data_IF_065428096407
#
_entry.id   IF_065428096407
#
_cell.length_a   1.000
_cell.length_b   1.000
_cell.length_c   1.000
_cell.angle_alpha   90.00
_cell.angle_beta   90.00
_cell.angle_gamma   90.00
#
_symmetry.space_group_name_H-M   'P 1'
#
loop_
_entity.id
_entity.type
_entity.pdbx_description
1 polymer ?
#
# COMPACT_ATOMS: atom_id res chain seq x y z
N UNK A 1 29.86 -24.70 19.06
CA UNK A 1 29.13 -24.66 20.84
C UNK A 1 27.87 -23.32 20.76
N UNK A 2 27.68 -22.36 20.06
CA UNK A 2 27.31 -21.21 19.57
C UNK A 2 25.49 -21.02 19.42
N UNK A 3 24.75 -22.58 19.12
CA UNK A 3 23.76 -22.78 18.45
C UNK A 3 22.74 -22.53 19.65
N UNK A 4 22.73 -22.60 20.99
CA UNK A 4 21.98 -22.80 21.35
C UNK A 4 21.49 -21.74 22.65
N UNK A 5 22.31 -20.89 22.40
CA UNK A 5 21.43 -18.97 23.27
C UNK A 5 20.91 -18.74 22.27
N UNK A 6 20.66 -18.84 21.28
CA UNK A 6 19.91 -17.70 20.41
C UNK A 6 18.21 -18.81 20.27
N UNK A 7 18.21 -19.62 20.60
CA UNK A 7 17.01 -20.72 20.98
C UNK A 7 16.10 -19.91 22.38
N UNK A 8 17.24 -19.72 23.21
CA UNK A 8 16.71 -18.95 24.69
C UNK A 8 16.14 -18.20 24.64
N UNK A 9 16.91 -17.10 23.72
CA UNK A 9 16.18 -15.52 24.02
C UNK A 9 15.21 -15.63 23.01
N UNK A 10 14.88 -16.18 21.69
CA UNK A 10 13.79 -15.83 20.88
C UNK A 10 12.39 -16.60 21.88
N UNK A 11 12.78 -17.73 22.57
CA UNK A 11 11.62 -18.27 23.73
C UNK A 11 11.43 -17.72 24.81
N UNK A 12 12.24 -16.88 25.52
CA UNK A 12 11.61 -15.81 26.49
C UNK A 12 11.01 -14.60 25.87
N UNK A 13 11.38 -14.01 24.69
CA UNK A 13 10.58 -12.90 24.06
C UNK A 13 9.47 -13.53 23.79
N UNK A 14 9.06 -14.76 23.41
CA UNK A 14 7.33 -15.40 22.82
C UNK A 14 6.96 -15.58 23.75
N UNK A 15 7.53 -15.99 25.37
CA UNK A 15 6.53 -16.30 26.14
C UNK A 15 6.37 -14.81 26.52
N UNK A 16 6.69 -13.58 26.83
CA UNK A 16 6.83 -12.68 27.51
C UNK A 16 5.64 -11.45 26.58
N UNK A 17 5.85 -11.91 25.41
CA UNK A 17 4.83 -11.21 24.08
C UNK A 17 3.22 -12.26 24.44
N UNK A 18 3.18 -13.40 24.96
CA UNK A 18 2.43 -14.41 25.06
C UNK A 18 1.49 -13.99 25.90
N UNK A 19 2.40 -13.47 27.53
CA UNK A 19 1.83 -12.86 28.65
C UNK A 19 1.62 -11.63 28.55
N UNK A 20 2.01 -10.60 27.75
CA UNK A 20 1.39 -9.05 27.74
C UNK A 20 0.13 -9.21 26.58
N UNK A 21 0.09 -10.01 26.06
CA UNK A 21 -1.27 -9.86 25.17
C UNK A 21 -2.38 -11.00 26.11
N UNK A 22 -2.02 -11.67 26.85
CA UNK A 22 -3.55 -12.02 27.76
C UNK A 22 -3.16 -10.92 28.62
N UNK A 23 -2.51 -10.18 29.53
CA UNK A 23 -2.67 -9.21 30.08
C UNK A 23 -4.03 -7.66 29.33
N UNK A 24 -4.03 -7.84 28.03
CA UNK A 24 -4.65 -6.81 27.55
C UNK A 24 -6.16 -7.53 27.32
N UNK A 25 -5.90 -8.87 27.40
CA UNK A 25 -7.53 -9.39 27.12
C UNK A 25 -8.33 -9.45 28.74
N UNK A 26 -7.58 -9.75 29.51
CA UNK A 26 -7.98 -9.40 31.28
C UNK A 26 -8.40 -8.05 31.19
N UNK A 27 -7.63 -6.11 30.81
CA UNK A 27 -8.28 -5.81 31.15
C UNK A 27 -9.63 -5.41 30.09
N UNK A 28 -9.86 -5.88 29.04
CA UNK A 28 -11.27 -5.86 28.31
C UNK A 28 -12.20 -6.93 29.12
N UNK A 29 -12.16 -7.71 29.63
CA UNK A 29 -13.03 -8.65 30.16
C UNK A 29 -12.82 -8.16 32.12
N UNK A 30 -13.34 -7.32 32.50
CA UNK A 30 -13.70 -6.63 33.94
C UNK A 30 -14.52 -7.10 34.51
N UNK A 31 -14.26 -8.16 34.77
CA UNK A 31 -14.85 -9.61 36.08
C UNK A 31 -13.80 -9.97 36.76
N UNK A 32 -13.57 -9.03 37.72
CA UNK A 32 -12.72 -9.92 38.84
C UNK A 32 -13.38 -11.11 39.53
N UNK A 33 -13.58 -12.10 39.36
CA UNK A 33 -13.55 -12.83 40.18
C UNK A 33 -13.33 -13.13 41.42
N UNK A 34 -14.01 -12.43 42.44
CA UNK A 34 -14.32 -12.60 43.83
C UNK A 34 -14.53 -13.81 44.27
N UNK A 35 -13.70 -14.76 44.93
CA UNK A 35 -14.01 -16.42 45.06
C UNK A 35 -15.04 -16.33 46.63
N UNK A 36 -15.50 -15.78 46.64
CA UNK A 36 -16.65 -15.73 47.43
C UNK A 36 -17.99 -14.49 47.34
N UNK A 37 -19.39 -15.63 48.07
CA UNK A 37 -20.70 -15.09 47.79
C UNK A 37 -21.49 -15.55 46.64
N UNK A 38 -22.58 -16.39 47.03
CA UNK A 38 -23.69 -16.46 46.33
C UNK A 38 -24.03 -17.35 44.89
N UNK A 39 -24.01 -18.48 45.47
CA UNK A 39 -25.39 -19.49 44.48
C UNK A 39 -26.63 -18.65 45.05
N UNK A 40 -26.79 -17.61 43.75
CA UNK A 40 -28.48 -16.99 43.83
C UNK A 40 -28.59 -18.34 42.17
N UNK A 41 -29.86 -19.14 42.53
CA UNK A 41 -30.49 -19.60 41.52
C UNK A 41 -31.00 -18.58 40.38
N UNK A 42 -30.30 -17.99 39.27
CA UNK A 42 -31.27 -17.57 38.08
C UNK A 42 -31.90 -18.78 37.21
N UNK A 43 -32.67 -18.48 37.66
CA UNK A 43 -34.06 -19.17 37.27
C UNK A 43 -34.01 -19.22 35.65
N UNK A 44 -33.64 -20.72 34.95
CA UNK A 44 -33.25 -20.81 33.57
C UNK A 44 -34.60 -20.56 32.97
N UNK A 45 -34.96 -19.35 32.61
CA UNK A 45 -36.10 -19.08 31.48
C UNK A 45 -35.39 -18.30 30.66
N UNK A 46 -34.16 -18.71 30.04
CA UNK A 46 -33.95 -17.90 28.78
C UNK A 46 -33.27 -18.41 28.32
N UNK A 47 -33.63 -19.52 26.96
CA UNK A 47 -33.23 -19.67 25.80
C UNK A 47 -31.83 -19.94 25.55
N UNK A 48 -31.70 -21.19 25.61
CA UNK A 48 -30.24 -21.81 25.08
C UNK A 48 -29.63 -21.06 23.82
N UNK A 49 -28.99 -20.17 23.77
CA UNK A 49 -28.50 -19.81 22.74
C UNK A 49 -27.11 -20.71 22.57
N UNK A 50 -27.23 -21.28 21.46
CA UNK A 50 -26.35 -22.63 21.40
C UNK A 50 -25.02 -21.48 21.39
N UNK A 51 -23.96 -22.42 22.49
CA UNK A 51 -22.55 -21.99 22.30
C UNK A 51 -21.55 -21.15 21.48
N UNK A 52 -22.09 -22.11 20.47
CA UNK A 52 -21.81 -21.73 18.51
C UNK A 52 -22.13 -20.73 18.14
N UNK A 53 -23.42 -19.98 18.67
CA UNK A 53 -23.99 -18.82 17.99
C UNK A 53 -23.68 -17.71 18.60
N UNK A 54 -23.38 -18.39 20.22
CA UNK A 54 -22.59 -16.69 20.87
C UNK A 54 -20.96 -16.34 20.75
N UNK A 55 -20.25 -17.47 20.27
CA UNK A 55 -19.01 -17.88 19.63
C UNK A 55 -18.82 -16.84 18.05
N UNK A 56 -19.96 -17.61 16.99
CA UNK A 56 -20.02 -17.12 16.35
C UNK A 56 -20.35 -15.26 15.72
N UNK A 57 -21.25 -14.23 17.23
CA UNK A 57 -21.84 -12.92 17.13
C UNK A 57 -20.13 -12.68 17.95
N UNK A 58 -19.42 -13.32 18.80
CA UNK A 58 -18.05 -12.14 19.45
C UNK A 58 -17.49 -12.27 18.32
N UNK A 59 -16.95 -13.10 17.31
CA UNK A 59 -15.89 -13.48 16.43
C UNK A 59 -16.28 -12.46 14.82
N UNK A 60 -18.13 -12.38 14.81
CA UNK A 60 -17.96 -11.24 13.88
C UNK A 60 -18.01 -9.63 14.42
N UNK A 61 -18.23 -9.39 15.75
CA UNK A 61 -18.17 -8.49 16.39
C UNK A 61 -17.06 -7.91 16.11
N UNK A 62 -15.74 -8.68 16.65
CA UNK A 62 -14.47 -8.62 17.08
C UNK A 62 -13.79 -8.18 15.09
N UNK A 63 -14.57 -8.88 14.33
CA UNK A 63 -13.62 -8.79 12.98
C UNK A 63 -14.26 -7.29 12.07
N UNK A 64 -15.58 -6.98 12.91
CA UNK A 64 -15.91 -5.78 12.68
C UNK A 64 -15.34 -4.46 13.37
N UNK A 65 -14.79 -4.26 13.94
CA UNK A 65 -14.18 -3.38 15.03
C UNK A 65 -12.87 -3.71 14.93
N UNK A 66 -11.89 -4.48 14.44
CA UNK A 66 -10.93 -4.83 13.82
C UNK A 66 -10.50 -3.95 12.24
N UNK A 67 -11.63 -4.39 11.39
CA UNK A 67 -12.17 -3.42 9.86
C UNK A 67 -11.95 -2.17 10.52
N UNK A 68 -12.68 -1.64 11.24
CA UNK A 68 -12.99 -0.17 11.74
C UNK A 68 -11.15 0.15 11.98
N UNK A 69 -10.97 0.04 13.13
CA UNK A 69 -9.77 0.06 13.39
C UNK A 69 -8.62 0.58 12.29
N UNK A 70 -8.31 -0.79 11.59
CA UNK A 70 -7.68 -0.64 10.20
C UNK A 70 -8.24 0.33 9.57
N UNK A 71 -9.24 0.90 9.15
CA UNK A 71 -9.81 1.76 8.26
C UNK A 71 -9.13 2.98 8.55
N UNK A 72 -9.56 3.51 10.05
CA UNK A 72 -8.86 4.48 10.96
C UNK A 72 -7.29 4.83 10.56
N UNK A 73 -6.76 3.87 11.07
CA UNK A 73 -5.17 4.05 10.55
C UNK A 73 -4.62 4.47 9.20
N UNK A 74 -5.66 3.64 8.31
CA UNK A 74 -4.85 4.32 7.07
C UNK A 74 -5.71 5.14 6.16
N UNK A 75 -6.53 5.80 6.79
CA UNK A 75 -7.31 7.23 6.85
C UNK A 75 -6.07 8.70 7.33
N UNK A 76 -5.45 7.82 8.49
CA UNK A 76 -4.85 8.93 9.02
C UNK A 76 -3.52 8.68 8.55
N UNK A 77 -2.85 7.90 8.73
CA UNK A 77 -1.40 7.46 7.47
C UNK A 77 -1.69 8.24 5.56
N UNK A 78 -3.08 8.28 5.15
CA UNK A 78 -2.75 8.90 3.80
C UNK A 78 -2.50 10.03 3.85
N UNK A 79 -3.79 10.17 5.07
CA UNK A 79 -3.65 11.92 5.91
C UNK A 79 -2.44 12.69 5.87
N UNK A 80 -1.48 11.95 6.59
CA UNK A 80 -0.03 12.43 6.77
C UNK A 80 0.98 12.22 5.34
N UNK A 81 0.69 11.26 4.93
CA UNK A 81 1.10 11.38 3.76
C UNK A 81 0.69 12.05 2.68
N UNK A 82 -0.30 12.11 2.48
CA UNK A 82 -1.21 13.68 1.73
C UNK A 82 -0.46 14.73 2.27
N UNK A 83 -0.08 15.25 3.23
CA UNK A 83 0.43 16.59 3.56
C UNK A 83 1.73 16.54 3.21
N UNK A 84 2.64 15.37 3.24
CA UNK A 84 3.81 15.29 2.69
C UNK A 84 3.72 15.39 1.21
N UNK A 85 3.02 15.08 0.54
CA UNK A 85 2.83 15.10 -0.79
C UNK A 85 2.57 16.47 -1.23
N UNK A 86 1.90 17.39 -0.21
CA UNK A 86 1.58 19.33 -0.63
C UNK A 86 2.76 20.01 -0.24
N UNK A 87 3.87 19.59 1.41
CA UNK A 87 4.92 19.83 0.79
C UNK A 87 5.75 19.53 0.36
N UNK A 88 5.90 18.32 -0.67
CA UNK A 88 7.17 18.60 -1.46
C UNK A 88 7.03 18.64 -2.60
N UNK A 89 5.18 18.80 -3.14
CA UNK A 89 4.96 19.96 -4.25
C UNK A 89 5.18 21.36 -4.26
N UNK A 90 5.06 21.74 -3.19
CA UNK A 90 5.36 23.03 -2.63
C UNK A 90 6.73 23.63 -2.75
N UNK A 91 7.92 22.51 -2.50
CA UNK A 91 9.32 22.34 -2.71
C UNK A 91 9.23 22.33 -4.39
N UNK A 92 9.08 21.16 -4.50
CA UNK A 92 8.96 21.36 -6.43
C UNK A 92 9.29 22.65 -7.02
N UNK A 93 8.02 23.18 -6.63
CA UNK A 93 8.06 24.42 -7.35
C UNK A 93 9.31 25.30 -7.57
N UNK A 94 10.02 25.39 -6.84
CA UNK A 94 11.36 26.09 -5.92
C UNK A 94 12.10 25.75 -6.71
N UNK A 95 12.30 24.42 -6.99
CA UNK A 95 13.45 23.39 -7.94
C UNK A 95 13.48 23.64 -9.28
N UNK A 96 12.71 24.53 -10.13
CA UNK A 96 12.83 24.60 -11.45
C UNK A 96 14.56 25.02 -12.10
N UNK A 97 15.15 23.82 -12.77
CA UNK A 97 16.15 23.84 -13.45
C UNK A 97 15.79 24.15 -15.11
N UNK A 98 14.49 23.63 -15.66
CA UNK A 98 14.11 24.53 -16.66
C UNK A 98 12.84 24.92 -16.17
N UNK A 99 12.71 26.22 -16.98
CA UNK A 99 11.14 27.06 -16.05
C UNK A 99 9.95 25.96 -16.72
N UNK A 100 9.99 24.89 -17.34
CA UNK A 100 8.97 24.11 -17.40
C UNK A 100 9.34 22.39 -17.16
N UNK A 101 10.17 22.08 -16.29
CA UNK A 101 11.27 21.10 -16.18
C UNK A 101 11.20 21.24 -14.80
N UNK A 102 10.42 20.10 -13.51
CA UNK A 102 10.65 20.66 -12.53
C UNK A 102 10.28 19.20 -11.69
N UNK A 103 11.71 19.00 -10.34
CA UNK A 103 12.27 17.34 -9.80
C UNK A 103 11.02 17.59 -8.73
N UNK A 104 10.04 16.78 -9.19
CA UNK A 104 9.18 16.38 -8.20
C UNK A 104 8.76 15.09 -7.49
N UNK A 105 9.67 15.17 -5.98
CA UNK A 105 9.57 14.22 -5.22
C UNK A 105 8.29 13.46 -4.60
N UNK A 106 7.27 14.05 -4.60
CA UNK A 106 6.19 13.82 -3.86
C UNK A 106 5.61 12.32 -4.08
N UNK A 107 5.77 11.64 -5.57
CA UNK A 107 5.44 10.60 -5.58
C UNK A 107 6.08 9.59 -5.07
N UNK A 108 6.96 9.57 -4.17
CA UNK A 108 7.60 8.91 -3.20
C UNK A 108 6.56 8.89 -2.17
N UNK A 109 5.51 9.38 -1.66
CA UNK A 109 4.41 9.55 -0.87
C UNK A 109 3.09 8.85 -1.45
N UNK A 110 3.30 9.01 -2.47
CA UNK A 110 1.90 8.31 -2.89
C UNK A 110 2.66 7.36 -3.08
N UNK A 111 3.57 6.24 -3.46
CA UNK A 111 4.16 5.07 -3.58
C UNK A 111 4.36 4.18 -2.23
N UNK A 112 5.05 5.35 -1.43
CA UNK A 112 4.29 4.93 0.14
C UNK A 112 3.19 4.36 0.87
N UNK A 113 2.04 5.27 0.30
CA UNK A 113 0.63 5.29 0.17
C UNK A 113 0.42 4.04 -0.34
N UNK A 114 0.78 3.68 -1.42
CA UNK A 114 0.27 2.53 -2.31
C UNK A 114 0.71 1.25 -1.27
N UNK A 115 1.78 0.93 -0.82
CA UNK A 115 2.55 -0.09 -0.02
C UNK A 115 1.86 -0.24 1.01
N UNK A 116 1.46 1.13 1.88
CA UNK A 116 0.66 0.97 2.91
C UNK A 116 -0.82 0.71 3.64
N UNK A 117 -1.32 1.54 2.64
CA UNK A 117 -2.49 1.84 2.78
C UNK A 117 -3.62 1.40 1.56
N UNK A 118 -2.79 0.97 0.48
CA UNK A 118 -3.27 0.25 -0.95
C UNK A 118 -3.34 1.53 -1.67
N UNK A 119 -3.93 0.67 -3.06
CA UNK A 119 -4.02 1.22 -4.27
C UNK A 119 -5.17 2.55 -4.50
N UNK A 120 -6.43 2.27 -3.74
CA UNK A 120 -7.51 3.46 -3.97
C UNK A 120 -7.04 4.66 -2.93
N UNK A 121 -6.20 4.70 -2.07
CA UNK A 121 -6.02 5.35 -0.70
C UNK A 121 -4.74 6.31 -2.32
N UNK A 122 -3.94 5.49 -2.49
CA UNK A 122 -2.56 6.38 -3.40
C UNK A 122 -3.41 6.48 -4.47
N UNK A 123 -4.80 6.58 -5.10
CA UNK A 123 -5.27 7.20 -6.38
C UNK A 123 -5.70 8.16 -5.88
N UNK A 124 -6.41 8.60 -4.52
CA UNK A 124 -7.06 9.49 -3.86
C UNK A 124 -6.02 10.70 -3.72
N UNK A 125 -5.03 10.03 -3.14
CA UNK A 125 -3.85 11.15 -3.09
C UNK A 125 -3.23 11.81 -4.72
N UNK A 126 -3.34 11.17 -5.53
CA UNK A 126 -3.23 11.36 -6.73
C UNK A 126 -4.17 12.69 -7.42
N UNK A 127 -5.30 12.34 -7.51
CA UNK A 127 -6.76 12.89 -7.94
C UNK A 127 -6.61 14.44 -6.67
N UNK A 128 -6.39 14.45 -5.27
CA UNK A 128 -6.75 15.24 -4.76
C UNK A 128 -5.23 16.29 -5.19
N UNK A 129 -4.54 16.00 -5.60
CA UNK A 129 -2.64 16.13 -5.63
C UNK A 129 -3.03 17.41 -6.76
N UNK A 130 -4.04 16.74 -7.88
CA UNK A 130 -4.13 17.14 -8.46
C UNK A 130 -5.32 18.59 -9.11
N UNK A 131 -5.91 18.18 -8.06
CA UNK A 131 -7.28 19.55 -7.51
C UNK A 131 -6.38 20.41 -6.87
N UNK A 132 -5.64 20.50 -5.62
CA UNK A 132 -5.20 21.24 -4.62
C UNK A 132 -4.14 21.61 -4.95
N UNK A 133 -2.82 21.16 -5.63
CA UNK A 133 -1.30 21.29 -6.06
C UNK A 133 -1.61 22.91 -6.83
N UNK A 134 -2.34 22.89 -7.86
CA UNK A 134 -1.97 24.35 -8.86
C UNK A 134 -2.33 25.74 -7.65
N UNK A 135 -3.69 25.56 -6.76
CA UNK A 135 -3.67 26.75 -6.05
C UNK A 135 -2.47 27.08 -5.22
N UNK A 136 -1.68 27.07 -4.89
CA UNK A 136 -0.39 26.90 -4.25
C UNK A 136 0.86 27.39 -5.43
N UNK A 137 0.84 27.21 -6.39
CA UNK A 137 1.77 27.19 -7.08
C UNK A 137 1.96 28.33 -8.01
N UNK A 138 1.46 29.06 -7.27
CA UNK A 138 1.74 30.62 -7.71
C UNK A 138 1.04 31.22 -8.86
N UNK A 139 0.44 32.73 -9.35
CA UNK A 139 0.05 33.29 -10.46
C UNK A 139 -0.15 32.50 -11.45
N UNK A 140 0.41 31.39 -11.68
CA UNK A 140 0.60 30.15 -12.92
C UNK A 140 0.09 29.33 -13.17
N UNK A 141 -0.98 28.93 -11.84
CA UNK A 141 -0.82 27.53 -11.53
C UNK A 141 -2.29 26.92 -12.17
N UNK A 142 -3.23 28.14 -11.98
CA UNK A 142 -4.44 27.66 -13.00
C UNK A 142 -5.02 28.21 -14.35
N UNK A 143 -3.50 28.71 -14.83
CA UNK A 143 -3.15 29.16 -16.41
C UNK A 143 -3.55 27.98 -17.03
N UNK A 144 -3.53 27.92 -18.38
CA UNK A 144 -4.01 26.93 -19.56
C UNK A 144 -2.64 26.08 -19.00
N UNK A 145 -1.38 26.58 -19.35
CA UNK A 145 -0.47 26.40 -19.24
C UNK A 145 0.01 25.32 -18.03
N UNK A 146 0.04 25.99 -16.75
CA UNK A 146 -0.47 25.26 -15.72
C UNK A 146 -0.80 23.96 -15.71
N UNK A 147 -1.91 24.00 -16.10
CA UNK A 147 -3.17 22.85 -15.56
C UNK A 147 -2.56 21.79 -17.06
N UNK A 148 -2.32 22.40 -17.93
CA UNK A 148 -1.58 21.68 -18.50
C UNK A 148 0.10 20.61 -17.87
N UNK A 149 0.46 21.53 -17.35
CA UNK A 149 1.91 21.00 -16.27
C UNK A 149 1.43 19.93 -15.40
N UNK A 150 0.20 20.15 -14.55
CA UNK A 150 -0.46 19.20 -13.76
C UNK A 150 -1.30 18.26 -14.66
N UNK A 151 -1.45 18.43 -15.18
CA UNK A 151 -2.30 17.09 -16.18
C UNK A 151 -1.19 16.29 -16.52
N UNK A 152 0.00 16.59 -17.01
CA UNK A 152 1.62 16.19 -17.06
C UNK A 152 1.62 14.88 -16.06
N UNK A 153 1.76 15.97 -14.62
CA UNK A 153 1.93 15.18 -13.45
C UNK A 153 0.75 14.05 -12.87
N UNK A 154 -0.04 14.24 -13.47
CA UNK A 154 -1.52 13.31 -13.06
C UNK A 154 -1.01 12.10 -13.30
N UNK A 155 -0.87 12.41 -14.93
CA UNK A 155 -0.73 11.00 -15.71
C UNK A 155 0.49 10.51 -15.59
N UNK A 156 1.55 11.25 -15.35
CA UNK A 156 2.42 10.74 -14.96
C UNK A 156 2.79 10.11 -13.42
N UNK A 157 2.39 9.87 -12.50
CA UNK A 157 1.97 9.89 -11.10
C UNK A 157 1.02 8.59 -11.69
N UNK A 158 0.07 8.56 -12.40
CA UNK A 158 -1.11 7.12 -12.95
C UNK A 158 -0.02 6.27 -13.27
N UNK A 159 0.66 6.72 -14.40
CA UNK A 159 1.15 5.42 -14.74
C UNK A 159 1.94 4.56 -14.39
N UNK A 160 3.05 5.62 -12.95
CA UNK A 160 4.00 5.34 -12.37
C UNK A 160 3.19 4.11 -11.29
N UNK A 161 2.28 5.01 -10.55
CA UNK A 161 1.39 3.91 -9.26
C UNK A 161 0.52 2.63 -10.72
N UNK A 162 0.35 2.41 -11.43
CA UNK A 162 -0.62 1.27 -11.68
C UNK A 162 0.24 0.57 -12.41
N UNK A 163 1.24 1.00 -12.93
CA UNK A 163 2.49 0.09 -13.85
C UNK A 163 3.32 -1.02 -12.29
N UNK A 164 3.29 0.11 -11.22
CA UNK A 164 4.14 -0.89 -10.47
C UNK A 164 3.18 -1.83 -9.63
N UNK A 165 1.50 -1.24 -9.73
CA UNK A 165 0.75 -2.16 -9.00
C UNK A 165 0.51 -3.15 -9.73
N UNK A 166 0.56 -3.28 -11.54
CA UNK A 166 0.15 -4.47 -11.87
C UNK A 166 1.59 -5.28 -11.31
N UNK A 167 2.75 -4.76 -11.72
CA UNK A 167 3.80 -5.57 -11.90
C UNK A 167 3.93 -6.64 -10.00
N UNK A 168 3.16 -5.81 -9.37
CA UNK A 168 3.68 -6.33 -8.03
C UNK A 168 2.13 -7.34 -7.62
N UNK A 169 0.99 -7.16 -8.60
CA UNK A 169 0.07 -8.42 -8.37
C UNK A 169 0.30 -9.30 -9.30
N UNK A 170 0.77 -8.96 -10.69
CA UNK A 170 1.35 -10.48 -11.88
C UNK A 170 1.87 -11.34 -11.19
N UNK A 171 3.26 -11.23 -10.10
CA UNK A 171 4.43 -11.55 -9.96
C UNK A 171 2.94 -12.89 -9.06
N UNK A 172 2.39 -12.56 -8.30
CA UNK A 172 1.24 -13.17 -7.28
C UNK A 172 1.20 -14.37 -8.58
N UNK A 173 0.25 -14.00 -9.20
CA UNK A 173 -0.40 -14.87 -10.25
C UNK A 173 0.64 -15.93 -11.52
N UNK A 174 1.86 -15.36 -11.43
CA UNK A 174 2.35 -16.28 -12.51
C UNK A 174 3.10 -17.22 -11.19
N UNK A 175 3.52 -16.66 -10.07
CA UNK A 175 4.48 -17.40 -8.74
C UNK A 175 3.65 -18.99 -8.74
N UNK A 176 2.56 -19.19 -8.96
CA UNK A 176 2.21 -20.50 -8.82
C UNK A 176 2.05 -21.20 -8.01
N UNK A 177 2.90 -20.88 -6.47
CA UNK A 177 3.09 -21.19 -5.21
C UNK A 177 2.01 -20.71 -4.22
N UNK A 178 1.22 -20.12 -4.87
CA UNK A 178 0.06 -19.93 -3.82
C UNK A 178 -1.18 -21.53 -3.86
N UNK A 179 -0.66 -22.47 -3.10
CA UNK A 179 -1.22 -23.28 -2.79
C UNK A 179 -2.90 -22.67 -2.37
N UNK A 180 -3.93 -22.96 -2.66
CA UNK A 180 -5.24 -22.41 -2.61
C UNK A 180 -5.71 -23.78 -1.35
N UNK A 181 -4.81 -23.51 -0.04
CA UNK A 181 -5.61 -23.31 1.08
C UNK A 181 -7.03 -22.99 1.38
N UNK A 182 -8.12 -23.37 1.68
CA UNK A 182 -9.37 -23.06 1.72
C UNK A 182 -9.43 -22.67 3.25
N UNK A 183 -8.78 -22.06 3.51
CA UNK A 183 -8.30 -21.60 4.98
C UNK A 183 -8.15 -19.98 5.22
N UNK A 184 -9.55 -19.22 4.72
CA UNK A 184 -9.70 -17.87 5.30
C UNK A 184 -9.03 -16.96 5.34
N UNK A 185 -7.73 -16.81 4.53
CA UNK A 185 -6.84 -15.08 4.64
C UNK A 185 -5.14 -15.78 4.12
N UNK A 186 -5.33 -15.57 3.39
CA UNK A 186 -3.91 -15.24 2.06
C UNK A 186 -2.95 -14.17 2.34
N UNK A 187 -2.25 -14.33 3.05
CA UNK A 187 -1.18 -13.23 2.90
C UNK A 187 0.03 -13.80 2.26
N UNK A 188 0.14 -13.14 1.17
CA UNK A 188 1.55 -13.00 0.48
C UNK A 188 2.74 -12.19 0.69
N UNK A 189 3.41 -12.82 1.56
CA UNK A 189 4.94 -11.90 1.14
C UNK A 189 5.68 -11.75 0.10
N UNK A 190 5.95 -10.82 -0.95
CA UNK A 190 6.46 -10.23 -1.97
C UNK A 190 8.36 -9.88 -1.00
N UNK A 191 9.03 -10.80 -1.41
CA UNK A 191 10.37 -10.63 -0.41
C UNK A 191 10.88 -9.04 -1.20
N UNK A 192 11.72 -8.74 -0.23
CA UNK A 192 11.79 -6.75 -0.56
C UNK A 192 12.81 -6.99 -1.84
N UNK A 193 13.22 -7.79 -2.50
CA UNK A 193 14.22 -7.87 -3.69
C UNK A 193 13.20 -8.19 -4.79
N UNK A 194 12.23 -8.31 -4.97
CA UNK A 194 10.98 -8.31 -5.80
C UNK A 194 10.25 -6.98 -5.81
N UNK A 195 10.13 -6.32 -4.41
CA UNK A 195 9.58 -5.26 -4.25
C UNK A 195 10.48 -3.90 -5.02
N UNK A 196 12.06 -4.32 -4.90
CA UNK A 196 12.71 -3.33 -5.64
C UNK A 196 12.64 -3.24 -6.58
N UNK A 197 12.79 -4.58 -7.27
CA UNK A 197 13.04 -4.69 -8.72
C UNK A 197 11.52 -4.49 -9.74
N UNK A 198 10.82 -4.12 -8.78
CA UNK A 198 9.16 -3.70 -9.87
C UNK A 198 8.91 -2.07 -9.33
N UNK A 199 9.97 -1.89 -8.25
CA UNK A 199 10.11 -0.46 -8.51
C UNK A 199 10.76 0.43 -9.43
N UNK A 200 12.09 -0.38 -9.39
CA UNK A 200 12.87 0.29 -10.82
C UNK A 200 12.37 -0.04 -12.05
N UNK A 201 11.59 -1.13 -12.09
CA UNK A 201 10.98 -1.46 -13.77
C UNK A 201 10.08 -0.98 -13.52
N UNK A 202 9.06 -0.17 -12.59
CA UNK A 202 7.75 1.00 -13.00
C UNK A 202 8.54 2.29 -13.14
N UNK A 203 9.80 2.67 -12.79
CA UNK A 203 9.57 4.43 -12.79
C UNK A 203 10.84 3.88 -14.19
N UNK A 204 11.33 2.97 -14.43
CA UNK A 204 11.62 2.55 -16.08
C UNK A 204 10.67 2.86 -17.25
N UNK A 205 9.60 2.08 -17.45
CA UNK A 205 8.66 1.97 -17.89
C UNK A 205 8.06 3.43 -17.77
N UNK A 206 7.50 4.55 -16.64
CA UNK A 206 7.06 5.47 -16.68
C UNK A 206 8.24 6.24 -17.63
N UNK A 207 9.23 6.28 -17.59
CA UNK A 207 10.78 6.92 -17.92
C UNK A 207 10.21 6.97 -19.75
N UNK A 208 9.93 5.55 -20.30
CA UNK A 208 9.78 5.59 -21.49
C UNK A 208 8.45 6.11 -22.31
N UNK A 209 7.26 5.67 -20.96
CA UNK A 209 5.86 6.25 -21.37
C UNK A 209 6.04 7.97 -21.74
N UNK A 210 6.60 8.62 -20.93
CA UNK A 210 6.46 9.82 -20.10
C UNK A 210 7.19 11.00 -21.45
N UNK A 211 8.41 10.29 -21.73
CA UNK A 211 9.31 10.65 -22.87
C UNK A 211 8.46 10.78 -23.94
N UNK A 212 8.18 9.38 -24.24
CA UNK A 212 7.00 9.53 -25.49
C UNK A 212 6.02 10.19 -25.51
N UNK A 213 5.00 10.44 -24.50
CA UNK A 213 3.85 11.55 -24.63
C UNK A 213 4.39 12.87 -24.64
N UNK A 214 5.23 13.53 -24.00
CA UNK A 214 5.99 14.56 -24.24
C UNK A 214 6.26 14.88 -25.61
N UNK A 215 7.15 13.90 -26.14
CA UNK A 215 7.41 14.11 -27.60
C UNK A 215 6.50 14.29 -28.65
N UNK A 216 5.19 13.63 -28.45
CA UNK A 216 4.34 13.41 -29.89
C UNK A 216 3.12 14.41 -29.46
N UNK A 217 2.64 14.39 -27.98
CA UNK A 217 1.60 14.94 -27.29
C UNK A 217 1.60 15.98 -26.37
N UNK A 218 2.67 15.98 -25.51
CA UNK A 218 2.72 17.09 -24.49
C UNK A 218 3.66 18.09 -25.47
N UNK A 219 4.11 18.33 -26.19
CA UNK A 219 5.39 18.98 -26.97
C UNK A 219 4.42 20.29 -27.70
N UNK A 220 3.70 19.35 -28.64
CA UNK A 220 2.93 19.94 -29.34
C UNK A 220 1.77 21.10 -28.81
N UNK A 221 1.37 20.74 -27.39
CA UNK A 221 0.24 21.07 -27.18
C UNK A 221 1.06 22.23 -26.84
N UNK A 222 1.90 22.46 -25.66
CA UNK A 222 2.76 23.23 -24.71
C UNK A 222 3.10 24.69 -25.46
N UNK A 223 3.83 24.01 -26.97
CA UNK A 223 4.34 25.29 -27.86
C UNK A 223 2.53 25.51 -28.51
N UNK A 224 1.51 25.20 -28.43
CA UNK A 224 0.67 26.00 -29.09
C UNK A 224 -0.10 26.93 -28.04
N UNK A 225 -0.11 26.16 -26.99
CA UNK A 225 -0.14 27.14 -25.88
C UNK A 225 0.52 28.62 -25.34
N UNK A 226 1.55 28.39 -25.92
CA UNK A 226 2.29 29.77 -25.78
C UNK A 226 2.24 30.26 -27.40
N UNK A 227 1.21 30.38 -28.64
CA UNK A 227 1.09 30.46 -29.36
C UNK A 227 2.84 30.24 -30.31
N UNK A 228 3.02 29.44 -30.21
CA UNK A 228 4.31 29.41 -31.32
C UNK A 228 4.01 28.08 -32.45
N UNK A 229 2.93 27.47 -32.33
CA UNK A 229 2.63 26.79 -33.19
C UNK A 229 1.18 27.71 -34.03
N UNK A 230 1.71 28.08 -35.28
CA UNK A 230 0.72 28.35 -35.85
C UNK A 230 -0.28 27.91 -36.55
N UNK A 231 -0.32 26.83 -36.44
CA UNK A 231 -1.55 25.81 -37.01
C UNK A 231 -1.64 24.28 -35.49
N UNK A 232 -2.15 23.80 -36.32
CA UNK A 232 -2.74 22.47 -35.29
C UNK A 232 -1.90 21.62 -34.53
N UNK A 233 -1.78 21.78 -32.88
CA UNK A 233 -1.17 21.03 -31.84
C UNK A 233 -0.98 19.54 -32.64
N UNK A 234 0.40 19.13 -33.49
CA UNK A 234 0.32 18.25 -34.13
C UNK A 234 2.15 17.67 -34.20
N UNK A 235 2.64 16.77 -33.71
CA UNK A 235 3.72 16.19 -33.63
C UNK A 235 4.33 16.68 -35.56
N UNK A 236 3.66 16.87 -36.59
CA UNK A 236 4.00 17.26 -37.63
C UNK A 236 4.44 19.02 -37.89
N UNK A 237 3.55 19.37 -37.47
CA UNK A 237 4.14 21.12 -37.23
C UNK A 237 5.00 21.50 -36.14
N UNK A 238 5.50 20.73 -35.01
CA UNK A 238 6.27 20.61 -34.07
C UNK A 238 7.63 20.51 -34.76
N UNK A 239 7.70 19.33 -35.59
CA UNK A 239 9.03 19.21 -36.18
C UNK A 239 9.05 20.02 -37.08
N UNK A 240 8.40 20.60 -38.08
CA UNK A 240 8.83 21.32 -39.33
C UNK A 240 9.31 23.05 -38.73
N UNK A 241 8.81 23.60 -36.93
CA UNK A 241 9.21 24.34 -36.65
C UNK A 241 10.37 24.24 -35.87
N UNK A 242 10.89 22.87 -35.64
CA UNK A 242 12.36 22.87 -34.62
C UNK A 242 13.25 22.96 -35.66
N UNK A 243 13.12 23.08 -36.84
CA UNK A 243 13.96 22.37 -37.77
C UNK A 243 14.28 24.37 -38.21
N UNK A 244 13.14 24.78 -38.35
CA UNK A 244 13.24 26.43 -39.14
C UNK A 244 13.50 27.68 -37.89
N UNK A 245 13.26 27.27 -36.77
CA UNK A 245 13.28 28.05 -35.68
C UNK A 245 14.43 28.31 -34.63
N UNK A 246 15.66 26.98 -35.06
CA UNK A 246 16.99 27.05 -34.08
C UNK A 246 16.33 26.52 -32.77
N UNK A 247 15.51 25.99 -32.84
CA UNK A 247 14.91 25.20 -31.29
C UNK A 247 15.63 24.39 -30.66
N UNK A 248 16.61 23.47 -31.45
CA UNK A 248 17.80 22.77 -31.37
C UNK A 248 18.57 22.83 -30.40
N UNK A 249 18.64 23.95 -29.77
CA UNK A 249 19.67 24.15 -28.40
C UNK A 249 19.14 23.94 -27.39
N UNK A 250 17.68 24.33 -26.87
CA UNK A 250 16.85 23.49 -25.96
C UNK A 250 16.85 22.32 -26.20
N UNK A 251 17.26 21.72 -26.60
CA UNK A 251 17.24 19.57 -26.86
C UNK A 251 18.61 19.29 -27.58
N UNK A 252 19.99 19.66 -26.85
CA UNK A 252 20.98 19.50 -27.00
C UNK A 252 22.21 19.22 -28.16
N UNK A 253 21.22 20.76 -29.44
CA UNK A 253 21.74 20.89 -30.70
C UNK A 253 21.18 19.66 -31.53
N UNK A 254 21.03 18.53 -31.10
CA UNK A 254 20.32 17.36 -32.01
C UNK A 254 19.39 18.05 -32.92
N UNK A 255 19.39 18.09 -34.99
CA UNK A 255 18.75 18.60 -35.79
C UNK A 255 17.85 17.78 -35.89
N UNK A 256 17.65 16.56 -35.45
CA UNK A 256 16.35 15.78 -35.62
C UNK A 256 15.09 16.06 -34.14
N UNK A 257 14.26 16.47 -34.38
CA UNK A 257 13.20 16.41 -33.24
C UNK A 257 13.31 16.11 -32.29
N UNK A 258 12.41 14.57 -32.74
CA UNK A 258 12.26 13.48 -32.22
C UNK A 258 13.48 13.33 -31.24
N UNK A 259 14.56 12.55 -31.98
CA UNK A 259 16.04 12.63 -31.31
C UNK A 259 16.19 13.51 -30.19
N UNK A 260 16.38 15.24 -30.36
CA UNK A 260 16.29 15.86 -29.45
C UNK A 260 15.03 15.73 -28.58
N UNK A 261 14.26 15.67 -28.84
CA UNK A 261 13.21 15.80 -27.59
C UNK A 261 13.13 14.58 -26.55
N UNK A 262 13.07 13.20 -27.56
CA UNK A 262 13.63 11.79 -26.31
C UNK A 262 14.75 11.98 -25.20
N UNK A 263 15.88 12.58 -26.58
CA UNK A 263 17.10 12.78 -25.41
C UNK A 263 16.41 13.82 -24.43
N UNK A 264 16.05 14.81 -24.20
CA UNK A 264 15.98 16.18 -23.28
C UNK A 264 14.85 15.07 -22.07
N UNK A 265 13.89 14.46 -22.56
CA UNK A 265 12.93 14.14 -21.73
C UNK A 265 13.27 12.92 -21.02
N UNK A 266 13.88 11.55 -21.90
CA UNK A 266 14.71 10.57 -21.13
C UNK A 266 15.52 10.82 -20.20
N UNK A 267 16.52 12.17 -20.51
CA UNK A 267 18.00 12.26 -19.58
C UNK A 267 16.84 12.88 -18.02
N UNK A 268 16.28 13.97 -18.70
CA UNK A 268 15.23 14.44 -17.34
C UNK A 268 14.58 13.47 -16.38
N UNK A 269 13.87 12.65 -17.17
CA UNK A 269 12.88 11.97 -16.03
C UNK A 269 13.88 10.56 -15.79
N UNK A 270 14.98 10.06 -16.09
CA UNK A 270 15.79 9.49 -15.42
C UNK A 270 16.52 10.10 -14.47
N UNK A 271 16.64 11.21 -14.36
CA UNK A 271 17.22 11.62 -13.20
C UNK A 271 16.36 12.22 -12.15
N UNK A 272 14.90 12.59 -12.20
CA UNK A 272 13.61 12.80 -11.81
C UNK A 272 13.33 11.60 -10.84
N UNK A 273 13.48 10.40 -11.65
CA UNK A 273 12.77 9.09 -11.29
C UNK A 273 14.62 8.15 -10.34
N UNK A 274 15.54 8.35 -10.80
CA UNK A 274 16.08 8.04 -10.10
C UNK A 274 16.19 8.67 -8.91
N UNK A 275 16.13 9.99 -8.69
CA UNK A 275 16.01 10.44 -7.12
C UNK A 275 14.90 9.48 -6.42
N UNK A 276 13.82 9.63 -7.01
CA UNK A 276 12.34 8.91 -6.43
C UNK A 276 12.00 7.38 -5.70
N UNK A 277 13.27 6.88 -7.11
CA UNK A 277 13.92 5.27 -6.61
C UNK A 277 14.18 5.42 -5.81
N UNK A 278 15.51 6.11 -5.14
CA UNK A 278 16.66 5.89 -4.08
C UNK A 278 15.73 6.00 -3.06
N UNK A 279 15.24 6.86 -2.61
CA UNK A 279 14.13 7.78 -1.92
C UNK A 279 13.09 6.34 -1.48
N UNK A 280 12.60 6.01 -2.10
CA UNK A 280 11.08 4.47 -2.69
C UNK A 280 11.82 3.52 -1.71
N UNK A 281 13.19 3.21 -2.84
CA UNK A 281 14.14 1.65 -1.92
C UNK A 281 14.18 2.13 -0.46
N UNK A 282 14.89 3.51 -0.49
CA UNK A 282 15.02 3.82 1.16
C UNK A 282 13.39 3.16 2.23
N UNK A 283 12.67 4.04 1.93
CA UNK A 283 11.59 3.67 2.62
C UNK A 283 11.21 2.15 2.37
N UNK A 284 10.90 1.68 1.45
CA UNK A 284 10.44 0.29 1.53
C UNK A 284 11.79 -0.42 2.75
N UNK A 285 12.80 -0.68 2.37
CA UNK A 285 14.21 -1.12 3.43
C UNK A 285 13.11 -1.00 4.72
N UNK A 286 12.98 0.91 5.10
CA UNK A 286 12.92 1.01 7.13
C UNK A 286 11.87 0.40 6.75
N UNK A 287 10.47 0.50 6.37
CA UNK A 287 9.04 -0.38 6.29
C UNK A 287 9.11 -1.90 6.42
N UNK A 288 9.79 -2.77 5.81
CA UNK A 288 10.26 -3.75 5.98
C UNK A 288 10.70 -4.92 7.04
N UNK A 289 11.51 -3.37 7.76
CA UNK A 289 12.49 -3.49 9.22
C UNK A 289 10.60 -3.17 10.48
N UNK A 290 10.40 -2.28 10.40
CA UNK A 290 9.38 -1.39 11.17
C UNK A 290 8.02 -1.89 10.89
N UNK A 291 7.64 -2.99 10.43
CA UNK A 291 6.09 -2.63 10.15
C UNK A 291 5.43 -3.65 11.54
N UNK A 292 5.97 -4.43 12.17
CA UNK A 292 5.80 -4.82 13.26
C UNK A 292 4.68 -3.79 14.01
N UNK A 293 5.42 -2.23 14.31
CA UNK A 293 5.12 -1.06 14.78
C UNK A 293 4.11 -0.61 14.59
N UNK A 294 3.41 -0.66 13.64
CA UNK A 294 2.70 -0.13 12.84
C UNK A 294 1.41 -0.31 13.14
N UNK A 295 1.32 -1.58 13.44
CA UNK A 295 -0.17 -2.83 13.74
C UNK A 295 -1.13 -2.54 12.39
N UNK A 296 -0.90 -2.27 11.21
CA UNK A 296 -1.41 -2.37 10.11
C UNK A 296 -0.97 -4.19 9.22
N UNK A 297 -2.57 -4.28 9.12
CA UNK A 297 -2.80 -5.34 8.81
C UNK A 297 -1.93 -5.07 7.05
N UNK A 298 -1.30 -5.66 6.73
CA UNK A 298 -0.51 -5.64 5.35
C UNK A 298 -1.34 -5.49 4.34
N UNK A 299 -2.23 -4.74 3.65
CA UNK A 299 -2.96 -4.83 3.39
C UNK A 299 -2.85 -4.95 2.04
N UNK A 300 -1.55 -5.30 1.22
CA UNK A 300 -1.26 -5.29 -0.09
C UNK A 300 0.32 -6.24 -0.19
N UNK A 301 1.14 -6.36 0.56
CA UNK A 301 2.26 -7.67 1.07
C UNK A 301 2.64 -7.42 1.83
N UNK A 302 3.06 -8.75 2.66
CA UNK A 302 3.89 -9.05 4.12
C UNK A 302 2.89 -9.62 4.47
N UNK A 303 2.97 -10.03 5.97
CA UNK A 303 2.89 -10.50 7.23
C UNK A 303 2.53 -12.02 7.11
N UNK A 304 3.05 -12.83 8.16
CA UNK A 304 2.75 -13.95 8.66
C UNK A 304 2.33 -13.83 9.75
N UNK A 305 0.95 -14.50 9.84
CA UNK A 305 0.35 -15.26 11.12
C UNK A 305 -0.18 -16.42 10.94
N UNK A 306 0.81 -16.92 11.47
CA UNK A 306 0.36 -18.76 11.63
C UNK A 306 -0.46 -19.10 13.08
N UNK A 307 -1.88 -18.52 12.09
CA UNK A 307 -2.87 -18.79 13.61
C UNK A 307 -2.84 -20.28 13.68
N UNK A 308 -2.16 -20.69 14.36
CA UNK A 308 -2.41 -22.02 14.59
C UNK A 308 -4.02 -22.50 14.86
N UNK A 309 -4.38 -23.01 13.76
CA UNK A 309 -5.84 -23.36 14.44
C UNK A 309 -6.11 -24.62 15.25
N UNK A 310 -6.63 -24.11 16.60
CA UNK A 310 -7.48 -25.05 18.11
C UNK A 310 -7.62 -26.29 16.95
N UNK A 311 -6.27 -27.05 17.87
CA UNK A 311 -6.33 -28.51 17.11
C UNK A 311 -7.44 -28.98 17.79
N UNK A 312 -8.80 -28.82 16.99
CA UNK A 312 -10.10 -29.66 16.73
C UNK A 312 -9.59 -30.83 17.84
N UNK A 313 -10.12 -31.00 19.14
CA UNK A 313 -9.65 -32.41 20.05
C UNK A 313 -10.85 -33.15 19.24
N UNK A 314 -10.40 -34.30 18.33
CA UNK A 314 -11.28 -35.53 18.09
C UNK A 314 -12.53 -35.43 18.48
N UNK A 315 -13.57 -35.08 18.38
CA UNK A 315 -14.88 -35.44 19.24
C UNK A 315 -15.33 -37.07 19.25
N UNK A 316 -14.40 -37.78 18.95
CA UNK A 316 -14.40 -39.15 19.54
C UNK A 316 -14.22 -39.21 20.91
N UNK A 317 -14.05 -38.14 21.68
CA UNK A 317 -13.77 -38.49 23.09
C UNK A 317 -14.81 -38.67 23.70
N UNK A 318 -15.78 -37.89 23.40
CA UNK A 318 -16.90 -37.70 24.01
C UNK A 318 -18.23 -38.60 23.85
N UNK A 319 -17.91 -39.69 23.14
CA UNK A 319 -19.05 -40.87 22.53
C UNK A 319 -18.82 -41.80 23.15
N UNK A 320 -18.16 -42.14 24.36
CA UNK A 320 -18.39 -43.46 25.36
C UNK A 320 -19.21 -43.37 26.19
N UNK A 321 -20.11 -43.98 25.74
CA UNK A 321 -21.78 -44.20 26.31
C UNK A 321 -21.19 -45.08 27.60
N UNK A 322 -21.95 -44.39 28.57
CA UNK A 322 -22.10 -45.06 29.78
C UNK A 322 -23.17 -46.15 29.41
N UNK A 323 -22.22 -47.41 29.53
CA UNK A 323 -23.34 -48.57 29.61
C UNK A 323 -24.42 -47.92 31.28
N UNK A 324 -25.98 -48.61 30.63
CA UNK A 324 -26.15 -48.64 32.36
C UNK A 324 -25.79 -49.63 33.04
N UNK A 325 -24.81 -49.27 33.92
CA UNK A 325 -25.08 -50.65 35.53
C UNK A 325 -26.38 -50.82 35.44
N UNK A 326 -26.40 -52.22 35.28
CA UNK A 326 -27.90 -53.25 35.11
C UNK A 326 -27.11 -53.82 36.82
N UNK A 327 -27.61 -52.96 38.15
CA UNK A 327 -28.09 -53.75 39.19
C UNK A 327 -28.75 -54.60 39.17
N UNK A 328 -28.56 -55.92 39.17
CA UNK A 328 -29.22 -57.54 39.68
C UNK A 328 -28.77 -57.14 40.62
N UNK A 329 -29.93 -56.57 42.03
CA UNK A 329 -30.15 -56.98 43.36
C UNK A 329 -30.70 -58.50 43.08
N UNK A 330 -29.42 -59.58 43.58
CA UNK A 330 -30.25 -60.99 43.73
C UNK A 330 -30.97 -60.73 45.35
N UNK A 331 -32.01 -61.44 45.63
CA UNK A 331 -33.03 -61.30 46.83
C UNK A 331 -33.66 -63.04 46.41
N UNK A 332 -32.19 -63.87 47.18
CA UNK A 332 -33.08 -65.07 47.62
C UNK A 332 -32.62 -65.46 48.77
N UNK A 333 -33.66 -65.23 49.68
CA UNK A 333 -33.74 -65.92 50.92
C UNK A 333 -34.48 -66.77 50.98
#
# INVERSE_FOLDING_TARGET
>A
MFNKERETTTIKEEIEATLNYNHYNQKLNGVRFDSSTQLQTVSAKNQSKSPALLRFFTERKSTKEYKRILLTKKIAITGMMFALVLLFSWIAHLSGIFTFLKIDVSLVFILATLMVAGYQYALTLIILKFAIVPAFTGGAGYSHVGILGHVILLITFLIATTVYYLLANFHLVLSRKIKISDSNRRIVHVPLKWQVTYIIAALALTTVAISTLNTFLFNPLYFSLFGMLQGPATYSNMANLYALQGFSTFFFGIPEYINGSYALYTAFNTIQFSIVGVVTVGFIIFYSKSYKYFGLDQSIYLTKEVVKKPKQLPLAVLSKKTDPVSNSFDWSF
#
